data_IF_657526809867
#
_entry.id   IF_657526809867
#
_cell.length_a   1.000
_cell.length_b   1.000
_cell.length_c   1.000
_cell.angle_alpha   90.00
_cell.angle_beta   90.00
_cell.angle_gamma   90.00
#
_symmetry.space_group_name_H-M   'P 1'
#
loop_
_entity.id
_entity.type
_entity.pdbx_description
1 polymer ?
#
# COMPACT_ATOMS: atom_id res chain seq x y z
N UNK A 1 -17.39 -6.17 9.81
CA UNK A 1 -18.49 -6.86 9.14
C UNK A 1 -18.44 -6.05 7.84
N UNK A 2 -18.24 -7.05 6.88
CA UNK A 2 -17.68 -6.46 5.47
C UNK A 2 -18.95 -5.79 4.88
N UNK A 3 -18.04 -4.37 4.08
CA UNK A 3 -18.77 -3.82 3.53
C UNK A 3 -20.01 -3.54 2.35
N UNK A 4 -19.46 -4.84 1.50
CA UNK A 4 -20.49 -5.14 0.42
C UNK A 4 -21.67 -6.34 0.84
N UNK A 5 -21.11 -6.65 1.84
CA UNK A 5 -22.65 -7.18 2.99
C UNK A 5 -23.45 -6.44 3.39
N UNK A 6 -22.47 -5.63 4.36
CA UNK A 6 -23.32 -4.33 5.62
C UNK A 6 -24.66 -3.76 4.23
N UNK A 7 -24.24 -2.89 2.89
CA UNK A 7 -24.86 -2.23 2.48
C UNK A 7 -25.78 -3.08 2.38
N UNK A 8 -26.14 -4.30 1.55
CA UNK A 8 -27.74 -4.89 1.18
C UNK A 8 -28.52 -5.24 3.06
N UNK A 9 -27.90 -5.54 3.58
CA UNK A 9 -28.25 -5.94 4.98
C UNK A 9 -29.08 -4.84 5.81
N UNK A 10 -28.33 -3.46 5.64
CA UNK A 10 -28.92 -2.02 6.59
C UNK A 10 -29.72 -2.22 5.14
N UNK A 11 -29.73 -2.02 4.00
CA UNK A 11 -31.19 -1.56 3.10
C UNK A 11 -32.30 -2.48 2.99
N UNK A 12 -31.93 -4.14 3.18
CA UNK A 12 -32.95 -4.85 3.66
C UNK A 12 -33.61 -4.29 4.49
N UNK A 13 -32.65 -4.21 5.96
CA UNK A 13 -33.67 -3.80 6.88
C UNK A 13 -34.42 -2.41 7.09
N UNK A 14 -34.01 -1.49 6.06
CA UNK A 14 -34.96 -0.10 6.04
C UNK A 14 -35.84 0.29 5.18
N UNK A 15 -36.09 -0.98 4.31
CA UNK A 15 -36.59 -1.03 3.05
C UNK A 15 -38.49 -1.08 3.79
N UNK A 16 -38.45 -2.37 4.22
CA UNK A 16 -39.61 -2.61 5.08
C UNK A 16 -40.26 -1.83 6.18
N UNK A 17 -39.42 -0.66 6.87
CA UNK A 17 -39.57 0.59 7.72
C UNK A 17 -40.44 1.57 7.14
N UNK A 18 -40.10 1.44 5.49
CA UNK A 18 -39.97 2.72 4.81
C UNK A 18 -42.14 2.27 4.47
N UNK A 19 -42.85 1.04 4.15
CA UNK A 19 -44.36 1.25 4.16
C UNK A 19 -44.83 1.81 5.20
N UNK A 20 -44.49 2.41 6.12
CA UNK A 20 -45.52 2.93 6.97
C UNK A 20 -45.79 4.41 6.86
N UNK A 21 -45.12 4.73 5.70
CA UNK A 21 -44.95 6.44 4.91
C UNK A 21 -45.51 6.12 3.81
N UNK A 22 -46.55 6.62 3.52
CA UNK A 22 -47.00 6.90 2.45
C UNK A 22 -46.22 7.83 1.37
N UNK A 23 -45.88 7.82 0.11
CA UNK A 23 -44.79 8.60 -0.85
C UNK A 23 -43.21 8.44 -0.24
N UNK A 24 -43.11 7.70 0.67
CA UNK A 24 -41.54 7.91 0.78
C UNK A 24 -40.89 7.58 -0.17
N UNK A 25 -39.68 8.07 0.19
CA UNK A 25 -38.62 8.14 -1.36
C UNK A 25 -37.08 7.78 0.21
N UNK A 26 -36.59 7.57 -1.08
CA UNK A 26 -34.86 6.88 -0.48
C UNK A 26 -33.91 7.70 -1.16
N UNK A 27 -33.02 8.42 -0.81
CA UNK A 27 -31.89 9.07 -0.96
C UNK A 27 -30.94 8.17 -0.41
N UNK A 28 -29.92 7.67 -1.60
CA UNK A 28 -28.33 7.36 -1.39
C UNK A 28 -27.39 8.41 -2.07
N UNK A 29 -26.69 8.43 -1.16
CA UNK A 29 -25.65 9.86 -1.67
C UNK A 29 -23.93 9.00 -0.99
N UNK A 30 -23.49 8.96 -2.35
CA UNK A 30 -22.05 8.35 -2.07
C UNK A 30 -20.82 8.48 -2.90
N UNK A 31 -19.59 8.50 -2.21
CA UNK A 31 -18.70 8.54 -3.19
C UNK A 31 -18.06 7.50 -4.16
N UNK A 32 -18.05 7.36 -5.57
CA UNK A 32 -17.89 7.19 -7.06
C UNK A 32 -16.83 5.90 -6.22
N UNK A 33 -17.27 4.81 -6.45
CA UNK A 33 -16.23 3.27 -5.33
C UNK A 33 -16.02 2.89 -6.51
N UNK A 34 -15.74 1.41 -6.37
CA UNK A 34 -15.99 0.02 -7.31
C UNK A 34 -17.23 -0.14 -8.47
N UNK A 35 -17.41 -0.44 -9.40
CA UNK A 35 -18.60 -1.05 -10.16
C UNK A 35 -19.49 -2.21 -9.52
N UNK A 36 -19.55 -1.88 -8.25
CA UNK A 36 -19.58 -3.29 -7.27
C UNK A 36 -20.68 -2.92 -6.44
N UNK A 37 -21.43 -3.65 -5.82
CA UNK A 37 -22.40 -3.28 -4.40
C UNK A 37 -24.02 -2.82 -4.53
N UNK A 38 -24.76 -2.65 -3.79
CA UNK A 38 -26.07 -2.07 -3.89
C UNK A 38 -26.11 -0.87 -4.73
N UNK A 39 -25.65 0.21 -4.17
CA UNK A 39 -24.86 1.52 -4.75
C UNK A 39 -25.30 1.59 -6.16
N UNK A 40 -23.81 0.78 -6.68
CA UNK A 40 -23.52 0.44 -8.46
C UNK A 40 -24.51 0.02 -8.75
N UNK A 41 -25.08 -0.50 -8.08
CA UNK A 41 -26.86 -1.01 -9.11
C UNK A 41 -27.51 -0.38 -8.90
N UNK A 42 -28.15 0.29 -8.60
CA UNK A 42 -29.46 1.40 -8.47
C UNK A 42 -28.35 2.80 -9.09
N UNK A 43 -26.87 3.11 -9.22
CA UNK A 43 -26.64 3.60 -10.14
C UNK A 43 -26.64 3.58 -11.39
N UNK A 44 -25.98 2.36 -11.97
CA UNK A 44 -25.99 1.89 -12.82
C UNK A 44 -27.58 1.48 -14.02
N UNK A 45 -28.74 1.11 -13.45
CA UNK A 45 -30.08 1.08 -13.51
C UNK A 45 -30.78 2.42 -13.94
N UNK A 46 -30.16 2.90 -12.90
CA UNK A 46 -30.77 4.44 -12.58
C UNK A 46 -31.60 5.25 -13.38
N UNK A 47 -30.43 5.83 -14.53
CA UNK A 47 -30.69 6.28 -15.60
C UNK A 47 -31.84 5.73 -16.92
N UNK A 48 -31.92 4.25 -16.15
CA UNK A 48 -33.33 3.67 -16.80
C UNK A 48 -34.56 3.41 -16.69
N UNK A 49 -34.66 3.65 -14.97
CA UNK A 49 -35.57 3.32 -14.39
C UNK A 49 -36.30 5.02 -14.31
N UNK A 50 -37.77 5.14 -14.66
CA UNK A 50 -38.07 6.50 -14.76
C UNK A 50 -38.49 7.27 -13.56
N UNK A 51 -38.68 6.34 -12.69
CA UNK A 51 -39.35 6.53 -11.24
C UNK A 51 -37.92 6.86 -10.32
N UNK A 52 -36.88 7.14 -10.46
CA UNK A 52 -35.36 6.86 -10.26
C UNK A 52 -35.31 8.29 -10.74
N UNK A 53 -34.52 9.64 -9.59
CA UNK A 53 -33.39 10.28 -10.14
C UNK A 53 -32.11 9.71 -9.65
N UNK A 54 -31.11 9.78 -11.15
CA UNK A 54 -30.23 9.58 -11.09
C UNK A 54 -29.20 10.80 -11.36
N UNK A 55 -28.26 11.14 -10.47
CA UNK A 55 -26.94 12.14 -11.17
C UNK A 55 -25.63 11.68 -10.63
N UNK A 56 -24.95 12.15 -12.10
CA UNK A 56 -23.51 11.90 -11.71
C UNK A 56 -22.90 13.56 -12.15
N UNK A 57 -21.92 14.18 -11.52
CA UNK A 57 -21.72 15.32 -11.12
C UNK A 57 -19.90 14.90 -11.21
N UNK A 58 -19.10 15.43 -11.85
CA UNK A 58 -17.57 16.28 -11.25
C UNK A 58 -17.99 16.90 -9.99
N UNK A 59 -17.02 17.45 -9.11
CA UNK A 59 -17.04 18.58 -7.93
C UNK A 59 -17.12 19.97 -8.40
N UNK A 60 -15.94 20.28 -9.22
CA UNK A 60 -16.41 21.79 -9.85
C UNK A 60 -17.72 22.24 -10.24
N UNK A 61 -18.29 21.26 -11.21
CA UNK A 61 -19.86 21.44 -12.04
C UNK A 61 -21.07 21.61 -10.40
N UNK A 62 -20.72 20.88 -9.44
CA UNK A 62 -21.95 21.17 -8.50
C UNK A 62 -21.23 21.60 -7.58
N UNK A 63 -20.18 22.58 -7.11
CA UNK A 63 -19.52 23.45 -6.21
C UNK A 63 -18.36 24.63 -6.87
N UNK A 64 -19.16 25.29 -7.66
CA UNK A 64 -18.05 26.11 -8.22
C UNK A 64 -16.79 26.79 -7.58
N UNK A 65 -17.34 26.65 -6.33
CA UNK A 65 -16.47 27.61 -5.53
C UNK A 65 -15.23 27.09 -4.96
N UNK A 66 -15.43 25.97 -5.52
CA UNK A 66 -13.72 25.06 -4.63
C UNK A 66 -12.96 25.41 -5.55
N UNK A 67 -11.55 25.62 -5.34
CA UNK A 67 -10.21 26.33 -5.92
C UNK A 67 -9.66 26.04 -7.27
N UNK A 68 -9.50 25.63 -8.12
CA UNK A 68 -9.23 25.20 -9.67
C UNK A 68 -7.68 25.16 -9.06
N UNK A 69 -6.97 25.49 -8.14
CA UNK A 69 -5.45 25.64 -7.86
C UNK A 69 -5.56 24.49 -6.78
N UNK A 70 -6.61 23.65 -5.92
CA UNK A 70 -6.91 22.72 -5.24
C UNK A 70 -7.10 21.51 -5.92
N UNK A 71 -8.17 21.42 -6.51
CA UNK A 71 -8.28 20.35 -8.06
C UNK A 71 -7.45 20.22 -8.29
N UNK A 72 -6.51 20.91 -8.80
CA UNK A 72 -5.18 20.85 -10.04
C UNK A 72 -4.03 19.62 -8.96
N UNK A 73 -3.83 20.26 -7.64
CA UNK A 73 -2.67 19.70 -6.53
C UNK A 73 -3.37 18.44 -6.37
N UNK A 74 -4.67 18.22 -6.27
CA UNK A 74 -5.16 17.28 -5.80
C UNK A 74 -4.94 15.71 -6.90
N UNK A 75 -5.32 16.23 -8.31
CA UNK A 75 -5.01 15.82 -9.52
C UNK A 75 -3.92 15.55 -9.40
N UNK A 76 -2.89 15.96 -9.07
CA UNK A 76 -1.25 15.97 -9.34
C UNK A 76 -0.83 14.79 -8.52
N UNK A 77 -1.59 15.00 -6.80
CA UNK A 77 -1.14 13.74 -5.99
C UNK A 77 -1.66 12.64 -6.12
N UNK A 78 -2.47 12.12 -6.68
CA UNK A 78 -3.64 10.83 -6.39
C UNK A 78 -4.61 11.13 -7.75
N UNK A 79 -3.86 10.46 -9.19
CA UNK A 79 -4.84 10.97 -10.62
C UNK A 79 -6.11 9.56 -9.91
N UNK A 80 -6.04 8.57 -9.69
CA UNK A 80 -7.09 7.71 -9.12
C UNK A 80 -7.58 7.69 -8.29
N UNK A 81 -7.22 8.04 -7.40
CA UNK A 81 -8.07 8.78 -6.11
C UNK A 81 -9.01 10.14 -6.75
N UNK A 82 -8.26 10.95 -7.37
CA UNK A 82 -9.27 12.01 -8.15
C UNK A 82 -10.26 11.86 -9.04
N UNK A 83 -9.96 10.85 -9.73
CA UNK A 83 -10.97 10.34 -10.73
C UNK A 83 -12.42 10.10 -9.54
N UNK A 84 -11.98 9.57 -8.71
CA UNK A 84 -13.08 9.05 -7.88
C UNK A 84 -14.19 9.56 -7.07
N UNK A 85 -12.87 10.74 -6.43
CA UNK A 85 -13.47 11.71 -4.90
C UNK A 85 -13.85 12.78 -5.85
N UNK A 86 -13.31 13.66 -6.74
CA UNK A 86 -13.50 15.10 -7.29
C UNK A 86 -14.14 14.67 -9.04
N UNK A 87 -13.88 13.67 -9.46
CA UNK A 87 -15.03 13.58 -10.76
C UNK A 87 -15.68 12.43 -10.84
N UNK A 88 -16.37 11.97 -9.87
CA UNK A 88 -17.10 11.05 -9.52
C UNK A 88 -17.35 9.53 -9.99
N UNK A 89 -16.22 9.33 -11.21
CA UNK A 89 -15.55 8.28 -12.02
C UNK A 89 -15.86 6.90 -10.93
N UNK A 90 -16.57 5.93 -11.35
CA UNK A 90 -16.43 4.86 -10.66
C UNK A 90 -15.32 4.25 -11.43
N UNK A 91 -14.53 3.38 -9.94
CA UNK A 91 -13.39 2.42 -10.62
C UNK A 91 -13.75 0.75 -11.25
N UNK A 92 -13.11 0.08 -12.22
CA UNK A 92 -13.43 -1.44 -12.33
C UNK A 92 -12.56 -1.86 -11.55
N UNK A 93 -13.28 -2.67 -10.63
CA UNK A 93 -12.30 -3.79 -9.67
C UNK A 93 -11.84 -4.98 -9.90
N UNK A 94 -10.64 -5.40 -10.12
CA UNK A 94 -9.83 -6.22 -10.22
C UNK A 94 -9.79 -6.89 -8.62
N UNK A 95 -9.86 -8.18 -8.45
CA UNK A 95 -9.99 -9.14 -7.55
C UNK A 95 -8.61 -8.77 -6.42
N UNK A 96 -9.16 -9.12 -5.34
CA UNK A 96 -7.89 -8.96 -4.04
C UNK A 96 -6.00 -9.24 -4.92
N UNK A 97 -5.50 -7.93 -5.10
CA UNK A 97 -4.30 -8.16 -5.24
C UNK A 97 -3.10 -9.23 -5.18
N UNK A 98 -3.29 -9.86 -4.06
CA UNK A 98 -2.88 -11.09 -4.00
C UNK A 98 -4.01 -11.98 -3.24
N UNK A 99 -3.45 -13.55 -4.01
CA UNK A 99 -4.53 -14.43 -3.64
C UNK A 99 -3.93 -15.15 -2.25
N UNK A 100 -5.55 -15.67 -1.51
CA UNK A 100 -4.97 -16.43 -0.24
C UNK A 100 -4.33 -17.06 -0.78
N UNK A 101 -4.01 -17.98 -1.46
CA UNK A 101 -3.05 -19.35 -1.68
C UNK A 101 -1.27 -18.98 -1.57
N UNK A 102 -1.29 -17.63 -2.78
CA UNK A 102 -0.04 -17.20 -2.77
C UNK A 102 0.67 -16.53 -1.55
N UNK A 103 -0.33 -15.75 -0.46
CA UNK A 103 0.16 -15.30 0.43
C UNK A 103 0.53 -16.24 1.69
N UNK A 104 -0.26 -17.34 1.58
CA UNK A 104 0.10 -18.27 2.64
C UNK A 104 0.89 -18.96 2.23
N UNK A 105 1.54 -19.31 1.17
CA UNK A 105 3.19 -19.73 1.22
C UNK A 105 4.15 -19.02 1.26
N UNK A 106 3.60 -17.45 1.66
CA UNK A 106 4.72 -16.51 2.32
C UNK A 106 5.05 -16.36 3.51
N UNK A 107 3.66 -16.78 4.16
CA UNK A 107 3.47 -16.32 5.72
C UNK A 107 4.54 -17.57 6.33
N UNK A 108 5.65 -17.80 6.52
CA UNK A 108 6.45 -19.30 7.29
C UNK A 108 7.18 -18.87 7.86
N UNK A 109 7.74 -17.48 8.44
CA UNK A 109 8.47 -17.37 9.96
C UNK A 109 7.37 -17.37 10.97
N UNK A 110 8.07 -17.78 11.58
CA UNK A 110 7.72 -18.00 13.34
C UNK A 110 8.61 -17.08 13.97
N UNK A 111 7.53 -15.84 14.24
CA UNK A 111 8.12 -15.07 14.88
C UNK A 111 9.20 -13.73 14.56
N UNK A 112 9.80 -12.85 15.44
CA UNK A 112 11.05 -12.25 15.19
C UNK A 112 12.62 -12.66 15.04
N UNK A 113 12.86 -12.50 13.82
CA UNK A 113 14.61 -13.38 13.15
C UNK A 113 15.35 -12.82 13.84
N UNK A 114 16.43 -13.17 14.39
CA UNK A 114 18.00 -12.96 14.88
C UNK A 114 18.52 -11.89 13.95
N UNK A 115 19.32 -11.42 14.56
CA UNK A 115 20.30 -10.39 13.17
C UNK A 115 21.27 -11.62 12.88
N UNK A 116 21.67 -11.54 11.78
CA UNK A 116 23.04 -11.88 11.55
C UNK A 116 24.05 -11.16 10.83
N UNK A 117 25.07 -11.16 11.16
CA UNK A 117 26.07 -9.68 10.67
C UNK A 117 26.12 -9.94 9.23
N UNK A 118 26.18 -10.83 8.45
CA UNK A 118 26.70 -10.42 6.97
C UNK A 118 25.80 -10.06 6.21
N UNK A 119 24.27 -9.68 6.65
CA UNK A 119 23.08 -9.40 5.76
C UNK A 119 23.33 -8.18 6.27
N UNK A 120 22.95 -6.59 5.63
CA UNK A 120 22.37 -5.70 5.39
C UNK A 120 20.49 -5.54 5.73
N UNK A 121 20.41 -4.91 6.72
CA UNK A 121 18.96 -4.81 7.11
C UNK A 121 18.30 -3.18 6.94
N UNK A 122 17.29 -3.01 6.77
CA UNK A 122 16.52 -2.18 6.35
C UNK A 122 14.94 -2.24 7.27
N UNK A 123 14.75 -0.57 7.44
CA UNK A 123 13.69 -0.15 8.14
C UNK A 123 12.45 0.43 7.23
N UNK A 124 11.62 -0.63 6.85
CA UNK A 124 11.07 0.41 6.29
C UNK A 124 9.47 1.01 7.41
N UNK A 125 9.22 2.19 6.98
CA UNK A 125 8.16 2.49 8.18
C UNK A 125 7.04 3.59 7.03
N UNK A 126 5.67 3.25 7.33
CA UNK A 126 4.87 3.74 7.45
C UNK A 126 3.99 4.57 8.26
N UNK A 127 4.06 5.75 7.60
CA UNK A 127 3.39 6.80 9.26
C UNK A 127 2.72 7.60 8.50
N UNK A 128 0.84 6.71 8.21
CA UNK A 128 -0.17 7.73 7.67
C UNK A 128 -0.64 8.74 9.07
N UNK A 129 -1.03 9.89 8.08
CA UNK A 129 -1.64 11.17 8.99
C UNK A 129 -0.50 11.92 9.98
N UNK A 130 -0.68 12.98 10.17
CA UNK A 130 -0.04 14.06 11.35
C UNK A 130 -1.33 14.75 12.07
N UNK A 131 -2.99 13.68 11.76
CA UNK A 131 -3.87 15.03 11.78
C UNK A 131 -4.98 13.46 11.77
N UNK A 132 -4.97 12.58 13.11
CA UNK A 132 -5.81 11.91 13.34
C UNK A 132 -5.14 10.87 14.60
N UNK A 133 -6.07 9.69 14.24
CA UNK A 133 -5.81 8.74 14.98
C UNK A 133 -4.30 7.50 14.05
N UNK A 134 -3.42 8.29 14.24
CA UNK A 134 -2.68 7.63 13.29
C UNK A 134 -1.25 6.66 13.43
N UNK A 135 -1.56 6.12 12.86
CA UNK A 135 -0.66 4.50 13.22
C UNK A 135 0.72 4.45 12.55
N UNK A 136 1.21 3.95 13.15
CA UNK A 136 2.97 4.09 12.45
C UNK A 136 3.14 2.18 12.17
N UNK A 137 3.31 2.02 11.00
CA UNK A 137 3.89 0.32 10.46
C UNK A 137 5.43 0.84 11.04
N UNK A 138 6.03 -0.34 11.42
CA UNK A 138 7.51 -0.44 11.15
C UNK A 138 7.68 -2.12 10.59
N UNK A 139 9.15 -2.09 9.96
CA UNK A 139 9.32 -3.44 9.67
C UNK A 139 10.98 -3.37 8.97
N UNK A 140 11.23 -4.29 9.50
CA UNK A 140 12.72 -4.55 9.29
C UNK A 140 12.57 -6.07 8.18
N UNK A 141 13.58 -6.01 7.10
CA UNK A 141 13.99 -6.96 6.30
C UNK A 141 15.18 -6.60 5.56
N UNK A 142 15.85 -7.88 5.56
CA UNK A 142 17.18 -8.68 4.53
C UNK A 142 16.95 -9.27 3.39
N UNK A 143 18.00 -9.00 2.78
CA UNK A 143 18.32 -9.85 1.07
C UNK A 143 18.71 -11.13 2.11
N UNK A 144 18.83 -12.33 1.39
CA UNK A 144 19.28 -13.87 1.82
C UNK A 144 19.69 -14.62 0.07
N UNK A 145 20.20 -14.39 -0.49
CA UNK A 145 20.40 -14.64 -1.87
C UNK A 145 19.37 -13.98 -2.57
N UNK A 146 18.28 -14.69 -3.23
CA UNK A 146 17.33 -14.70 -4.02
C UNK A 146 15.80 -13.65 -2.91
N UNK A 147 16.14 -14.47 -1.90
CA UNK A 147 14.62 -14.44 -0.93
C UNK A 147 14.83 -12.96 0.05
N UNK A 148 13.77 -12.48 0.16
CA UNK A 148 13.33 -11.27 0.87
C UNK A 148 12.99 -11.41 2.52
N UNK A 149 13.46 -11.90 3.54
CA UNK A 149 13.17 -12.19 4.96
C UNK A 149 12.70 -10.88 5.65
N UNK A 150 11.36 -10.97 6.23
CA UNK A 150 10.90 -9.41 6.83
C UNK A 150 11.12 -10.44 8.36
N UNK A 151 12.33 -9.62 9.12
CA UNK A 151 13.14 -10.07 10.76
C UNK A 151 12.23 -9.14 11.58
N UNK A 152 11.19 -8.41 10.97
CA UNK A 152 10.70 -7.88 12.09
C UNK A 152 9.30 -7.35 11.97
N UNK A 153 8.28 -7.18 12.52
CA UNK A 153 7.04 -6.54 11.61
C UNK A 153 5.56 -6.22 12.95
N UNK A 154 5.84 -4.95 13.27
CA UNK A 154 5.15 -4.38 14.04
C UNK A 154 4.15 -2.50 13.49
N UNK A 155 2.95 -2.71 14.34
CA UNK A 155 2.09 -1.93 13.81
C UNK A 155 2.11 -0.91 15.54
N UNK A 156 2.10 0.44 15.25
CA UNK A 156 1.59 1.37 16.82
C UNK A 156 0.23 2.38 16.58
N UNK A 157 -0.54 1.17 17.53
CA UNK A 157 -1.85 2.02 17.60
C UNK A 157 -1.28 3.30 19.04
N UNK A 158 -0.85 4.00 18.94
CA UNK A 158 -0.02 5.12 20.24
C UNK A 158 -0.07 6.77 18.93
N UNK A 159 -0.44 7.73 19.98
CA UNK A 159 -0.01 9.07 19.53
C UNK A 159 1.37 9.28 20.31
N UNK A 160 1.71 8.57 21.22
CA UNK A 160 3.02 8.30 22.24
C UNK A 160 4.26 8.75 21.05
N UNK A 161 4.45 9.29 20.73
CA UNK A 161 6.31 9.05 19.62
C UNK A 161 7.26 8.84 20.30
N UNK A 162 7.19 9.03 21.67
CA UNK A 162 8.52 8.64 22.68
C UNK A 162 8.65 6.56 22.30
N UNK A 163 7.46 6.45 21.94
CA UNK A 163 7.12 4.77 22.29
C UNK A 163 7.65 4.12 20.90
N UNK A 164 7.32 5.10 19.96
CA UNK A 164 7.79 4.93 18.09
C UNK A 164 9.38 5.11 18.17
N UNK A 165 9.61 6.89 18.99
CA UNK A 165 11.05 6.51 18.72
C UNK A 165 12.28 5.66 19.50
N UNK A 166 11.75 5.00 20.46
CA UNK A 166 12.63 4.40 21.73
C UNK A 166 12.50 2.73 20.46
N UNK A 167 11.07 2.45 19.74
CA UNK A 167 10.98 0.96 18.86
C UNK A 167 12.27 1.53 17.98
N UNK A 168 12.41 2.31 17.26
CA UNK A 168 12.89 2.32 16.20
C UNK A 168 15.19 2.53 16.71
N UNK A 169 15.00 3.57 18.17
CA UNK A 169 16.34 2.82 18.90
C UNK A 169 16.98 1.83 18.76
N UNK A 170 15.70 0.58 19.57
CA UNK A 170 16.10 -0.23 19.77
C UNK A 170 16.48 -1.15 18.57
N UNK A 171 15.27 -1.84 17.18
CA UNK A 171 15.81 -1.62 15.98
C UNK A 171 16.85 -1.55 15.83
N UNK A 172 17.16 -0.05 15.65
CA UNK A 172 18.80 0.24 15.25
C UNK A 172 20.05 -0.43 15.86
N UNK A 173 19.60 -0.67 17.05
CA UNK A 173 20.66 -1.45 17.90
C UNK A 173 21.06 -3.10 17.61
N UNK A 174 19.53 -3.53 17.88
CA UNK A 174 19.25 -5.21 17.59
C UNK A 174 19.46 -5.43 16.23
N UNK A 175 19.68 -4.37 14.67
CA UNK A 175 19.73 -5.05 13.65
C UNK A 175 20.50 -4.53 12.79
N UNK A 176 21.57 -3.47 13.44
CA UNK A 176 22.50 -2.43 13.32
C UNK A 176 22.03 -1.48 11.74
N UNK A 177 21.05 -0.77 11.87
CA UNK A 177 20.26 -0.23 11.07
C UNK A 177 21.17 0.95 10.40
N UNK A 178 21.36 1.16 9.53
CA UNK A 178 21.91 2.38 8.81
C UNK A 178 21.06 3.33 7.77
N UNK A 179 20.04 3.09 7.48
CA UNK A 179 18.97 3.53 6.63
C UNK A 179 17.29 2.90 6.75
N UNK A 180 16.42 4.17 6.87
CA UNK A 180 15.03 3.77 6.82
C UNK A 180 14.64 4.32 5.84
N UNK A 181 13.45 3.65 5.31
CA UNK A 181 12.83 3.92 4.03
C UNK A 181 11.25 4.41 4.59
N UNK A 182 11.16 5.61 3.59
CA UNK A 182 9.66 6.31 4.25
C UNK A 182 8.95 6.75 2.89
N UNK A 183 7.65 6.91 3.38
CA UNK A 183 6.94 7.03 2.34
C UNK A 183 7.21 8.82 1.78
N UNK A 184 6.47 9.34 0.73
CA UNK A 184 6.64 10.75 0.28
C UNK A 184 6.31 11.74 1.09
N UNK A 185 4.77 11.46 2.49
CA UNK A 185 4.37 12.21 2.93
C UNK A 185 4.62 12.15 4.49
N UNK A 186 5.83 11.49 4.72
CA UNK A 186 6.56 11.16 6.11
C UNK A 186 7.78 12.10 5.99
N UNK A 187 7.61 13.15 5.35
CA UNK A 187 9.19 13.91 4.71
C UNK A 187 10.06 14.67 5.59
N UNK A 188 8.84 15.52 5.93
CA UNK A 188 9.21 16.43 7.03
C UNK A 188 9.67 16.17 8.32
N UNK A 189 8.63 15.78 9.37
CA UNK A 189 8.94 15.03 11.07
C UNK A 189 9.37 13.95 10.94
N UNK A 190 8.57 12.66 10.42
CA UNK A 190 9.44 11.80 10.47
C UNK A 190 11.05 11.77 9.82
N UNK A 191 11.22 11.99 8.78
CA UNK A 191 12.78 12.64 8.51
C UNK A 191 13.69 12.80 9.49
N UNK A 192 13.14 13.88 9.68
CA UNK A 192 13.90 14.86 11.14
C UNK A 192 14.35 13.93 12.24
N UNK A 193 13.25 13.17 12.85
CA UNK A 193 13.35 12.30 13.88
C UNK A 193 14.43 10.92 13.07
N UNK A 194 14.55 10.33 12.33
CA UNK A 194 15.41 9.42 11.68
C UNK A 194 16.53 10.06 11.63
N UNK A 195 16.55 11.08 10.70
CA UNK A 195 18.44 11.99 11.06
C UNK A 195 18.94 11.45 12.23
N UNK A 196 17.95 12.42 13.13
CA UNK A 196 18.50 12.97 14.77
C UNK A 196 18.96 11.03 15.58
N UNK A 197 18.01 10.61 15.12
CA UNK A 197 18.80 8.82 15.18
C UNK A 197 20.19 8.46 14.32
N UNK A 198 20.59 9.14 13.69
CA UNK A 198 21.97 8.84 12.97
C UNK A 198 21.57 7.86 11.62
N UNK A 199 20.08 7.47 11.17
CA UNK A 199 19.45 6.83 10.48
C UNK A 199 19.55 7.72 8.86
N UNK A 200 20.16 6.98 7.62
CA UNK A 200 20.00 7.31 6.38
C UNK A 200 18.67 7.63 6.07
N UNK A 201 17.96 8.71 5.45
CA UNK A 201 16.77 8.49 5.35
C UNK A 201 16.42 8.39 3.33
N UNK A 202 15.54 7.25 3.04
CA UNK A 202 15.74 7.00 1.54
C UNK A 202 13.75 7.12 1.38
N UNK A 203 13.45 7.72 0.39
CA UNK A 203 12.13 7.79 0.34
C UNK A 203 11.57 6.84 -1.25
N UNK A 204 10.46 6.17 -0.84
CA UNK A 204 10.12 5.28 -1.54
C UNK A 204 9.47 5.43 -2.90
N UNK A 205 9.48 4.32 -4.03
CA UNK A 205 8.70 5.14 -5.31
C UNK A 205 7.59 5.10 -4.98
N UNK A 206 6.50 4.52 -6.01
CA UNK A 206 5.01 4.67 -5.72
C UNK A 206 4.37 3.25 -5.02
N UNK A 207 3.34 3.46 -4.51
CA UNK A 207 2.55 1.97 -3.50
C UNK A 207 2.32 1.37 -4.77
N UNK A 208 2.26 1.17 -5.84
CA UNK A 208 1.82 0.57 -7.11
C UNK A 208 3.28 -0.40 -7.19
N UNK A 209 3.84 0.74 -7.23
CA UNK A 209 5.73 0.36 -7.84
C UNK A 209 6.14 -0.87 -6.88
N UNK A 210 6.26 -0.61 -5.85
CA UNK A 210 7.00 -2.10 -4.62
C UNK A 210 5.65 -2.90 -4.42
N UNK A 211 4.22 -2.79 -4.66
CA UNK A 211 3.39 -3.73 -4.43
C UNK A 211 3.61 -4.85 -5.28
N UNK A 212 3.75 -4.05 -6.81
CA UNK A 212 4.08 -4.92 -7.86
C UNK A 212 5.36 -6.14 -7.85
N UNK A 213 7.04 -5.10 -7.01
CA UNK A 213 7.55 -5.59 -7.02
C UNK A 213 7.28 -6.71 -5.77
N UNK A 214 6.66 -6.66 -4.65
CA UNK A 214 6.34 -7.48 -3.98
C UNK A 214 5.33 -8.59 -4.43
N UNK A 215 4.65 -8.46 -5.29
CA UNK A 215 3.63 -9.36 -5.92
C UNK A 215 4.70 -10.64 -6.90
N UNK A 216 5.63 -9.78 -7.71
CA UNK A 216 6.55 -10.63 -8.32
C UNK A 216 7.80 -11.60 -7.31
N UNK A 217 7.72 -11.09 -6.30
CA UNK A 217 8.61 -11.67 -5.03
C UNK A 217 8.20 -13.35 -4.26
N UNK A 218 6.80 -13.03 -4.65
CA UNK A 218 5.46 -13.64 -3.55
C UNK A 218 5.53 -15.12 -5.09
N UNK A 219 5.01 -14.41 -6.04
CA UNK A 219 5.17 -15.32 -6.83
C UNK A 219 6.06 -16.45 -7.72
N UNK A 220 7.35 -15.62 -7.03
CA UNK A 220 8.48 -16.79 -7.29
C UNK A 220 9.00 -17.35 -6.00
N UNK A 221 8.21 -17.50 -5.30
CA UNK A 221 8.60 -18.10 -3.88
C UNK A 221 10.12 -17.48 -3.00
N UNK A 222 10.09 -16.16 -3.17
CA UNK A 222 11.14 -15.15 -2.83
C UNK A 222 10.92 -14.42 -1.80
N UNK A 223 9.63 -14.23 -1.43
CA UNK A 223 9.04 -13.60 -0.38
C UNK A 223 9.04 -14.48 1.02
N UNK A 224 9.05 -14.05 2.23
CA UNK A 224 8.98 -14.68 3.83
C UNK A 224 9.12 -13.68 4.77
N UNK A 225 7.57 -13.66 5.14
CA UNK A 225 6.59 -13.09 5.92
C UNK A 225 6.89 -13.75 7.64
N UNK A 226 6.29 -12.88 8.10
CA UNK A 226 6.09 -13.45 9.55
C UNK A 226 4.51 -13.78 9.72
N UNK A 227 4.15 -15.19 10.14
CA UNK A 227 2.59 -14.75 10.65
C UNK A 227 2.37 -13.72 11.75
N UNK A 228 1.71 -13.70 11.15
CA UNK A 228 0.79 -11.83 11.77
C UNK A 228 -0.69 -11.75 10.99
N UNK A 229 -1.55 -11.81 11.97
CA UNK A 229 -2.71 -12.08 11.25
C UNK A 229 -3.01 -10.23 11.01
N UNK A 230 -2.31 -9.54 11.63
CA UNK A 230 -2.81 -8.53 11.11
C UNK A 230 -2.17 -8.07 9.38
N UNK A 231 -1.03 -8.26 9.53
CA UNK A 231 -0.01 -8.17 8.20
C UNK A 231 -0.81 -9.15 6.97
N UNK A 232 -1.43 -10.17 7.60
CA UNK A 232 -2.20 -11.17 6.54
C UNK A 232 -3.27 -10.45 6.00
N UNK A 233 -3.80 -9.83 7.02
CA UNK A 233 -5.31 -9.37 6.96
C UNK A 233 -4.96 -7.86 5.70
N UNK A 234 -3.99 -7.20 5.90
CA UNK A 234 -3.64 -5.82 4.78
C UNK A 234 -3.24 -6.14 3.72
N UNK A 235 -2.75 -7.28 3.24
CA UNK A 235 -2.30 -7.74 2.64
C UNK A 235 -3.30 -8.51 1.33
N UNK A 236 -4.19 -9.30 1.83
CA UNK A 236 -5.52 -9.91 1.69
C UNK A 236 -6.52 -9.09 0.99
N UNK A 237 -6.60 -7.79 1.90
CA UNK A 237 -7.57 -6.42 1.64
C UNK A 237 -6.92 -5.63 0.73
N UNK A 238 -5.56 -6.08 -0.01
CA UNK A 238 -4.80 -4.86 -0.85
C UNK A 238 -5.38 -5.18 -2.36
N UNK A 239 -6.14 -3.54 -3.00
CA UNK A 239 -6.92 -4.17 -3.97
C UNK A 239 -6.37 -3.31 -5.33
N UNK A 240 -6.53 -4.06 -6.17
CA UNK A 240 -6.23 -3.30 -7.62
C UNK A 240 -6.68 -2.47 -8.30
N UNK A 241 -6.67 -1.26 -8.56
CA UNK A 241 -7.67 -0.19 -9.33
C UNK A 241 -6.74 0.17 -10.63
N UNK A 242 -7.41 -0.11 -11.91
CA UNK A 242 -6.80 0.36 -12.97
C UNK A 242 -7.66 1.39 -13.80
N UNK A 243 -7.05 2.54 -13.87
CA UNK A 243 -7.30 3.66 -14.52
C UNK A 243 -7.91 3.24 -16.33
N UNK A 244 -8.72 4.09 -16.99
CA UNK A 244 -8.87 3.72 -18.43
C UNK A 244 -7.86 3.87 -19.49
N UNK A 245 -6.17 4.83 -18.48
CA UNK A 245 -5.20 4.29 -19.01
C UNK A 245 -4.45 4.05 -18.32
N UNK A 246 -5.15 2.43 -18.12
CA UNK A 246 -4.13 1.36 -17.46
C UNK A 246 -3.35 1.24 -16.77
N UNK A 247 -2.98 2.21 -15.85
CA UNK A 247 -2.79 2.83 -14.92
C UNK A 247 -2.86 2.19 -13.68
N UNK A 248 -2.38 1.51 -13.05
CA UNK A 248 -2.15 0.46 -11.39
C UNK A 248 -2.42 1.78 -10.45
N UNK A 249 -3.07 1.29 -9.76
CA UNK A 249 -3.19 1.82 -8.34
C UNK A 249 -3.51 0.76 -7.37
N UNK A 250 -2.79 0.89 -6.28
CA UNK A 250 -3.17 0.34 -5.04
C UNK A 250 -3.79 1.40 -4.12
N UNK A 251 -5.04 0.35 -3.49
CA UNK A 251 -5.69 1.23 -2.58
C UNK A 251 -6.07 0.04 -1.29
N UNK A 252 -6.19 0.52 -0.21
CA UNK A 252 -6.47 -0.28 1.36
C UNK A 252 -8.56 0.15 1.58
N UNK A 253 -8.68 -0.97 1.73
CA UNK A 253 -10.60 -0.75 2.29
C UNK A 253 -10.23 0.45 3.32
N UNK A 254 -10.85 1.27 3.93
CA UNK A 254 -10.96 2.20 4.62
C UNK A 254 -11.97 1.41 5.66
N UNK A 255 -11.89 0.16 5.70
CA UNK A 255 -12.68 -0.09 7.08
C UNK A 255 -12.10 -0.17 8.81
N UNK A 256 -13.12 -0.19 9.73
CA UNK A 256 -12.58 0.28 10.85
C UNK A 256 -11.61 -0.95 11.53
N UNK A 257 -11.49 -2.20 10.72
CA UNK A 257 -10.33 -3.00 11.15
C UNK A 257 -9.08 -3.59 10.25
N UNK A 258 -9.41 -2.76 8.90
CA UNK A 258 -8.40 -2.84 7.97
C UNK A 258 -7.45 -1.82 7.57
N UNK A 259 -6.49 -1.77 8.82
CA UNK A 259 -5.16 -1.18 9.30
C UNK A 259 -4.01 -1.52 7.47
N UNK A 260 -3.86 -1.29 7.22
CA UNK A 260 -2.74 -1.28 6.14
C UNK A 260 -1.48 -0.64 6.40
N UNK A 261 -1.37 -0.03 7.95
CA UNK A 261 0.12 0.70 7.65
C UNK A 261 1.26 -0.69 8.23
N UNK A 262 0.63 -1.47 8.81
CA UNK A 262 1.79 -3.00 8.52
C UNK A 262 2.20 -3.58 7.66
N UNK A 263 1.24 -3.51 6.54
CA UNK A 263 1.08 -3.77 5.48
C UNK A 263 2.62 -2.77 4.40
N UNK A 264 2.20 -1.27 3.99
CA UNK A 264 3.03 -0.51 3.71
C UNK A 264 4.36 -0.67 4.46
N UNK A 265 4.43 -0.97 5.57
CA UNK A 265 5.54 -0.72 6.05
C UNK A 265 6.44 -1.67 5.78
N UNK A 266 5.58 -3.29 5.42
CA UNK A 266 6.69 -4.82 5.14
C UNK A 266 6.47 -4.42 3.89
N UNK A 267 6.12 -4.10 2.79
CA UNK A 267 5.87 -4.00 1.23
C UNK A 267 7.51 -2.78 0.83
N UNK A 268 7.64 -1.20 1.81
CA UNK A 268 8.38 -0.40 1.83
C UNK A 268 9.67 -1.15 2.23
N UNK A 269 9.76 -2.04 3.05
CA UNK A 269 11.09 -3.02 3.25
C UNK A 269 11.65 -3.76 2.74
N UNK A 270 10.36 -4.83 1.85
CA UNK A 270 10.55 -5.67 0.94
C UNK A 270 11.27 -5.02 -0.42
N UNK A 271 10.80 -3.89 -0.82
CA UNK A 271 11.05 -3.13 -1.94
C UNK A 271 12.64 -2.62 -1.97
N UNK A 272 13.03 -1.96 -0.79
CA UNK A 272 14.20 -1.40 -0.50
C UNK A 272 15.70 -3.21 -0.39
N UNK A 273 14.86 -4.13 0.25
CA UNK A 273 15.84 -5.41 0.43
C UNK A 273 16.28 -6.20 -0.96
N UNK A 274 15.03 -5.82 -1.72
CA UNK A 274 15.35 -6.28 -3.10
C UNK A 274 16.03 -5.38 -4.47
N UNK A 275 16.28 -4.54 -3.53
CA UNK A 275 17.21 -3.17 -4.39
C UNK A 275 18.85 -3.64 -4.13
N UNK A 276 18.93 -4.06 -2.52
CA UNK A 276 20.12 -4.36 -2.39
C UNK A 276 21.20 -5.64 -2.93
N UNK A 277 22.14 -5.19 -3.61
CA UNK A 277 22.67 -6.52 -4.21
C UNK A 277 23.94 -6.81 -3.46
N UNK A 278 24.15 -8.17 -3.15
CA UNK A 278 24.80 -8.69 -2.05
C UNK A 278 26.02 -8.12 -2.97
N UNK A 279 27.01 -8.08 -1.64
CA UNK A 279 28.35 -7.56 -2.03
C UNK A 279 29.36 -8.80 -2.20
N UNK A 280 28.43 -9.95 -2.69
CA UNK A 280 29.10 -11.50 -3.90
C UNK A 280 28.46 -10.95 -4.76
N UNK A 281 27.71 -10.71 -5.03
CA UNK A 281 26.70 -9.90 -6.35
C UNK A 281 27.58 -8.84 -6.92
N UNK A 282 27.91 -7.86 -6.45
CA UNK A 282 27.94 -6.73 -6.89
C UNK A 282 29.60 -7.16 -7.02
N UNK A 283 30.68 -8.27 -6.37
CA UNK A 283 31.97 -9.21 -6.72
C UNK A 283 31.87 -9.36 -8.36
N UNK A 284 30.65 -10.25 -8.38
CA UNK A 284 30.74 -11.39 -9.55
C UNK A 284 30.26 -10.48 -10.61
N UNK A 285 29.61 -10.00 -10.71
CA UNK A 285 29.15 -8.76 -11.87
C UNK A 285 29.95 -7.50 -11.53
N UNK A 286 30.98 -7.13 -12.79
CA UNK A 286 31.20 -5.88 -13.47
C UNK A 286 30.55 -5.07 -14.54
N UNK A 287 29.99 -4.25 -14.11
CA UNK A 287 29.60 -3.42 -15.29
C UNK A 287 30.13 -2.27 -16.22
N UNK A 288 30.67 -2.93 -17.22
CA UNK A 288 31.45 -1.99 -18.10
C UNK A 288 30.94 -0.78 -18.38
N UNK A 289 31.12 0.46 -18.98
CA UNK A 289 31.17 1.51 -19.14
C UNK A 289 31.42 2.21 -20.53
N UNK A 290 31.76 1.94 -21.35
CA UNK A 290 32.30 2.56 -22.49
C UNK A 290 31.86 3.89 -23.11
N UNK A 291 31.07 4.21 -23.27
CA UNK A 291 30.11 5.44 -23.84
C UNK A 291 29.05 5.36 -24.21
N UNK A 292 28.35 5.96 -24.84
CA UNK A 292 26.93 5.64 -25.75
C UNK A 292 26.76 4.69 -26.12
N UNK A 293 26.48 3.48 -25.87
CA UNK A 293 25.47 2.89 -26.22
C UNK A 293 26.87 0.89 -26.26
N UNK A 294 27.54 1.47 -25.22
CA UNK A 294 28.65 0.46 -24.51
C UNK A 294 29.00 0.37 -23.62
N UNK A 295 27.41 -0.60 -23.18
CA UNK A 295 27.25 -1.10 -21.92
C UNK A 295 27.08 -2.94 -21.59
N UNK A 296 27.89 -3.42 -21.09
CA UNK A 296 28.05 -5.11 -21.38
C UNK A 296 28.96 -5.24 -19.42
N UNK A 297 28.22 -6.46 -19.41
CA UNK A 297 28.15 -7.02 -17.78
C UNK A 297 29.12 -8.51 -18.10
N UNK A 298 30.47 -8.24 -17.23
CA UNK A 298 31.26 -9.27 -16.62
C UNK A 298 30.99 -10.13 -15.96
N UNK A 299 30.56 -11.25 -16.26
CA UNK A 299 30.45 -12.21 -14.89
C UNK A 299 31.99 -13.18 -14.44
N UNK A 300 32.68 -12.65 -13.63
CA UNK A 300 34.01 -13.13 -13.15
C UNK A 300 34.03 -14.37 -12.89
N UNK A 301 33.40 -15.38 -12.41
CA UNK A 301 33.14 -16.94 -12.28
C UNK A 301 32.89 -17.29 -13.97
N UNK A 302 32.94 -16.73 -15.02
CA UNK A 302 32.71 -17.42 -16.53
C UNK A 302 33.92 -17.90 -16.78
N UNK A 303 35.02 -18.06 -16.43
CA UNK A 303 36.27 -18.37 -16.95
C UNK A 303 37.04 -20.17 -16.89
N UNK A 304 36.38 -20.61 -15.90
CA UNK A 304 36.79 -21.51 -15.39
C UNK A 304 36.85 -22.96 -16.75
N UNK A 305 35.62 -23.05 -17.72
CA UNK A 305 35.55 -23.85 -18.30
C UNK A 305 35.67 -23.24 -20.01
N UNK A 306 36.59 -23.75 -20.04
CA UNK A 306 37.31 -23.72 -21.74
C UNK A 306 38.66 -24.01 -22.12
#
# INVERSE_FOLDING_TARGET
>A
IEGPRADEAIFNSLRPRQAQFAGNKLFMISTAGSKQGLFWQYFNEGFNIQDRLTCQAPTDFVNPLIPKEFLEKEKARDIDNYMREYEAIFAERMEAFFSFDMLNECFILTGDQKYISSFTYNLGIDASGLAGRDLFGLAVSHRQGTKIIIDYAKSFNTKNLDIIVNEIKDLKKNYNLSIAVIDKFAKGFVRAILMKLGLGVIVRPSLADIYVNAKSLAISGNLSLPVNNELKKGLLNTQAFYSKSNSLTIGHPRDSTGHSDLADAVITSVFQSSRIMNREEKERYIVHNEGIGALWVEDTEAKEDS
#
